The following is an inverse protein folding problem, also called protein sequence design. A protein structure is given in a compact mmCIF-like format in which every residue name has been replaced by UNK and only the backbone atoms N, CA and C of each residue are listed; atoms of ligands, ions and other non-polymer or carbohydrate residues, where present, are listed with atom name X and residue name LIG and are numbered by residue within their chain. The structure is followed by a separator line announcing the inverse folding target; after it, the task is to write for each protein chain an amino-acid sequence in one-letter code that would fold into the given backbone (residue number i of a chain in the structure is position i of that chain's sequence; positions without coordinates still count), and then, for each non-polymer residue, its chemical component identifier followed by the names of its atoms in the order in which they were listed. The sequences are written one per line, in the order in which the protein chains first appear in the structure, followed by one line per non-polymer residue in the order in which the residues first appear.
data_IF_188027080062
#
_entry.id   IF_188027080062
#
_cell.length_a   1.000
_cell.length_b   1.000
_cell.length_c   1.000
_cell.angle_alpha   90.00
_cell.angle_beta   90.00
_cell.angle_gamma   90.00
#
_symmetry.space_group_name_H-M   'P 1'
#
loop_
_entity.id
_entity.type
_entity.pdbx_description
1 polymer ?
#
# COMPACT_ATOMS: atom_id res chain seq x y z
N UNK A 1 -19.68 -3.22 12.73
CA UNK A 1 -18.90 -3.77 11.46
C UNK A 1 -18.84 -5.99 11.80
N UNK A 2 -18.43 -6.25 12.93
CA UNK A 2 -18.67 -7.51 13.26
C UNK A 2 -19.91 -8.18 13.76
N UNK A 3 -20.73 -6.77 14.00
CA UNK A 3 -22.35 -7.25 14.56
C UNK A 3 -23.22 -7.92 13.72
N UNK A 4 -22.68 -7.33 12.10
CA UNK A 4 -23.11 -7.65 11.31
C UNK A 4 -23.32 -9.35 10.62
N UNK A 5 -22.28 -9.49 10.97
CA UNK A 5 -21.57 -11.05 10.22
C UNK A 5 -22.52 -12.00 11.30
N UNK A 6 -23.22 -11.71 12.28
CA UNK A 6 -23.66 -12.53 13.66
C UNK A 6 -25.12 -13.32 12.71
N UNK A 7 -25.50 -12.13 12.16
CA UNK A 7 -27.22 -12.41 11.39
C UNK A 7 -27.11 -12.30 9.92
N UNK A 8 -25.98 -11.85 9.28
CA UNK A 8 -26.16 -12.12 7.89
C UNK A 8 -25.90 -12.98 7.73
N UNK A 9 -26.34 -13.78 7.05
CA UNK A 9 -26.14 -15.04 6.06
C UNK A 9 -25.12 -14.49 4.32
N UNK A 10 -25.69 -13.56 3.80
CA UNK A 10 -25.31 -13.14 2.82
C UNK A 10 -25.81 -12.00 2.39
N UNK A 11 -25.45 -11.46 1.58
CA UNK A 11 -25.28 -9.84 0.70
C UNK A 11 -27.08 -9.67 1.11
N UNK A 12 -27.86 -10.45 0.76
CA UNK A 12 -29.64 -10.50 0.72
C UNK A 12 -30.03 -9.51 1.74
N UNK A 13 -29.05 -9.96 3.12
CA UNK A 13 -29.38 -10.06 4.30
C UNK A 13 -29.01 -8.24 4.66
N UNK A 14 -27.95 -7.64 4.24
CA UNK A 14 -27.39 -6.39 4.09
C UNK A 14 -28.58 -5.37 4.20
N UNK A 15 -28.66 -4.45 5.23
CA UNK A 15 -29.39 -3.34 4.80
C UNK A 15 -29.06 -2.35 3.73
N UNK A 16 -30.23 -1.41 2.48
CA UNK A 16 -29.31 -0.72 1.86
C UNK A 16 -29.17 0.11 2.27
N UNK A 17 -27.33 0.76 2.24
CA UNK A 17 -27.46 2.27 2.13
C UNK A 17 -28.21 3.02 1.83
N UNK A 18 -29.15 4.15 2.46
CA UNK A 18 -29.64 5.25 1.73
C UNK A 18 -28.82 6.45 1.74
N UNK A 19 -28.90 7.23 0.89
CA UNK A 19 -28.19 8.56 0.13
C UNK A 19 -28.46 9.25 0.88
N UNK A 20 -28.27 9.40 2.35
CA UNK A 20 -28.09 10.19 3.56
C UNK A 20 -26.88 10.48 4.68
N UNK A 21 -26.63 11.79 4.66
CA UNK A 21 -25.83 11.62 5.50
C UNK A 21 -25.80 10.77 6.89
N UNK A 22 -26.84 10.43 7.42
CA UNK A 22 -27.03 9.87 8.79
C UNK A 22 -26.88 8.38 8.60
N UNK A 23 -26.31 7.73 7.15
CA UNK A 23 -25.86 6.07 7.56
C UNK A 23 -24.75 6.44 7.44
N UNK A 24 -23.81 7.07 7.98
CA UNK A 24 -22.38 6.97 8.02
C UNK A 24 -22.08 6.16 9.06
N UNK A 25 -22.72 5.79 9.63
CA UNK A 25 -22.59 4.21 10.67
C UNK A 25 -22.85 2.95 10.07
N UNK A 26 -23.78 2.72 9.32
CA UNK A 26 -23.85 1.65 8.87
C UNK A 26 -23.21 0.96 7.73
N UNK A 27 -22.62 2.14 7.10
CA UNK A 27 -21.25 1.91 6.61
C UNK A 27 -20.33 0.67 6.56
N UNK A 28 -20.31 -0.33 5.52
CA UNK A 28 -19.10 -1.07 5.96
C UNK A 28 -18.16 -1.62 5.05
N UNK A 29 -17.38 -2.16 5.21
CA UNK A 29 -16.19 -1.97 4.09
C UNK A 29 -16.69 -2.92 2.97
N UNK A 30 -15.62 -2.65 1.70
CA UNK A 30 -16.26 -3.42 0.52
C UNK A 30 -16.20 -4.81 0.76
N UNK A 31 -15.37 -5.37 1.78
CA UNK A 31 -15.52 -6.74 2.04
C UNK A 31 -16.46 -7.45 2.66
N UNK A 32 -17.55 -6.29 2.71
CA UNK A 32 -19.19 -7.12 3.06
C UNK A 32 -19.62 -6.80 2.06
N UNK A 33 -20.04 -6.61 1.06
CA UNK A 33 -20.34 -5.69 -0.31
C UNK A 33 -20.05 -6.42 -1.39
N UNK A 34 -19.80 -7.43 -1.34
CA UNK A 34 -18.66 -8.68 -2.72
C UNK A 34 -19.78 -8.13 -3.49
N UNK A 35 -21.37 -8.60 -3.43
CA UNK A 35 -21.88 -7.81 -4.71
C UNK A 35 -22.20 -6.83 -5.85
N UNK A 36 -21.81 -5.80 -4.98
CA UNK A 36 -21.85 -4.28 -5.31
C UNK A 36 -20.25 -4.03 -5.15
N UNK A 37 -19.72 -3.94 -6.40
CA UNK A 37 -18.14 -3.46 -5.92
C UNK A 37 -18.29 -1.48 -6.53
N UNK A 38 -19.16 -1.21 -6.82
CA UNK A 38 -19.61 0.20 -6.59
C UNK A 38 -19.07 0.88 -5.24
N UNK A 39 -19.04 0.30 -3.85
CA UNK A 39 -18.65 0.68 -2.91
C UNK A 39 -16.90 1.11 -2.92
N UNK A 40 -16.61 0.68 -3.58
CA UNK A 40 -14.89 0.87 -3.59
C UNK A 40 -14.55 1.79 -4.41
N UNK A 41 -15.76 2.82 -5.45
CA UNK A 41 -15.36 3.77 -5.98
C UNK A 41 -14.84 5.16 -5.52
N UNK A 42 -13.61 5.74 -5.10
CA UNK A 42 -12.73 6.31 -4.07
C UNK A 42 -12.65 7.67 -4.63
N UNK A 43 -14.02 8.42 -5.38
CA UNK A 43 -13.77 9.62 -5.94
C UNK A 43 -13.94 10.70 -4.82
N UNK A 44 -14.16 10.65 -3.66
CA UNK A 44 -13.94 11.61 -2.90
C UNK A 44 -12.67 11.93 -2.45
N UNK A 45 -12.17 13.13 -2.91
CA UNK A 45 -11.03 13.69 -2.37
C UNK A 45 -10.62 13.76 -0.72
N UNK A 46 -10.00 13.59 -0.43
CA UNK A 46 -9.36 13.06 1.24
C UNK A 46 -7.98 14.11 1.50
N UNK A 47 -7.02 14.37 1.15
CA UNK A 47 -5.74 15.21 1.45
C UNK A 47 -4.75 15.15 0.16
N UNK A 48 -4.32 16.41 0.21
CA UNK A 48 -3.13 16.46 -0.82
C UNK A 48 -1.73 16.03 -0.08
N UNK A 49 -0.56 15.21 0.30
CA UNK A 49 0.21 15.03 1.20
C UNK A 49 1.64 15.57 -0.12
N UNK A 50 2.07 16.54 0.98
CA UNK A 50 3.11 16.61 0.10
C UNK A 50 4.63 16.86 1.03
N UNK A 51 5.77 16.95 0.34
CA UNK A 51 6.82 17.34 1.21
C UNK A 51 7.43 18.80 0.83
N UNK A 52 8.04 19.30 1.79
CA UNK A 52 8.91 20.11 1.52
C UNK A 52 9.94 20.85 0.32
N UNK A 53 10.30 19.78 0.08
CA UNK A 53 11.26 19.53 -1.19
C UNK A 53 10.22 18.20 -2.30
N UNK A 54 10.11 19.06 -3.28
CA UNK A 54 8.94 19.12 -4.32
C UNK A 54 9.53 18.32 -5.40
N UNK A 55 9.96 16.96 -5.21
CA UNK A 55 10.01 15.87 -6.26
C UNK A 55 9.09 14.83 -6.74
N UNK A 56 9.06 14.80 -8.44
CA UNK A 56 7.80 13.66 -8.88
C UNK A 56 7.92 12.57 -7.96
N UNK A 57 6.74 11.80 -7.62
CA UNK A 57 6.57 10.64 -7.29
C UNK A 57 6.77 9.11 -8.24
N UNK A 58 7.50 8.38 -8.15
CA UNK A 58 7.25 7.30 -9.49
C UNK A 58 6.22 6.37 -9.08
N UNK A 59 6.32 5.66 -7.28
CA UNK A 59 5.83 4.81 -6.68
C UNK A 59 5.51 4.78 -5.55
N UNK A 60 4.20 4.32 -5.39
CA UNK A 60 3.48 4.44 -3.58
C UNK A 60 2.94 2.97 -3.83
N UNK A 61 2.98 3.08 -1.96
CA UNK A 61 2.62 1.35 -1.57
C UNK A 61 2.41 1.49 -0.01
N UNK A 62 1.22 0.70 0.22
CA UNK A 62 0.89 0.45 1.53
C UNK A 62 1.67 -0.54 2.05
N UNK A 63 1.54 -0.31 3.29
CA UNK A 63 2.19 -1.37 3.85
C UNK A 63 1.10 -2.51 4.57
N UNK A 64 1.61 -3.78 4.69
CA UNK A 64 0.45 -4.69 4.08
C UNK A 64 -0.90 -4.38 5.37
N UNK A 65 -0.22 -4.03 6.58
CA UNK A 65 -0.92 -3.59 8.08
C UNK A 65 -1.35 -2.46 7.92
N UNK A 66 -1.71 -1.93 6.70
CA UNK A 66 -2.22 -0.34 6.45
C UNK A 66 -1.78 0.60 6.89
N UNK A 67 -0.65 0.58 8.16
CA UNK A 67 -0.39 1.83 9.20
C UNK A 67 -0.03 2.89 8.33
N UNK A 68 1.12 3.02 7.39
CA UNK A 68 1.60 3.32 6.58
C UNK A 68 1.67 3.67 5.53
N UNK A 69 1.70 4.75 4.54
CA UNK A 69 1.90 5.09 3.35
C UNK A 69 3.37 5.17 3.04
N UNK A 70 3.58 4.53 1.65
CA UNK A 70 5.34 4.34 1.31
C UNK A 70 5.43 4.80 0.07
N UNK A 71 6.09 6.53 -0.11
CA UNK A 71 6.09 7.07 -1.49
C UNK A 71 8.06 6.81 -1.80
N UNK A 72 7.88 6.65 -3.13
CA UNK A 72 9.04 6.81 -3.73
C UNK A 72 9.23 8.00 -4.55
N UNK A 73 10.35 8.96 -3.86
CA UNK A 73 10.66 10.07 -5.12
C UNK A 73 12.03 9.50 -6.42
N UNK A 74 11.61 11.00 -7.04
CA UNK A 74 13.04 11.21 -8.00
C UNK A 74 14.59 11.21 -7.32
N UNK A 75 14.54 12.03 -6.24
CA UNK A 75 15.55 11.70 -5.20
C UNK A 75 15.90 10.94 -4.68
N UNK A 76 15.02 9.60 -4.39
CA UNK A 76 15.66 8.13 -3.97
C UNK A 76 15.07 8.34 -2.53
N UNK A 77 14.18 9.42 -2.00
CA UNK A 77 14.07 9.16 -1.05
C UNK A 77 12.50 8.05 -0.67
N UNK A 78 12.07 7.57 -0.03
CA UNK A 78 11.03 6.79 0.82
C UNK A 78 10.49 8.12 1.86
N UNK A 79 9.13 8.43 1.03
CA UNK A 79 8.13 9.63 2.69
C UNK A 79 7.50 8.40 2.93
N UNK A 80 7.00 8.07 4.12
CA UNK A 80 6.21 7.62 5.02
C UNK A 80 5.27 8.49 5.70
N UNK A 81 3.63 8.26 4.81
CA UNK A 81 2.99 8.74 5.54
C UNK A 81 1.91 8.28 6.56
N UNK A 82 0.96 8.50 7.58
CA UNK A 82 0.40 8.13 8.53
C UNK A 82 -0.62 7.20 7.91
N UNK A 83 -1.37 6.54 8.31
CA UNK A 83 -2.37 5.56 6.75
C UNK A 83 -4.06 6.25 7.64
N UNK A 84 -3.70 6.27 8.43
CA UNK A 84 -5.57 7.40 9.01
C UNK A 84 -5.68 8.40 8.50
N UNK A 85 -4.66 9.41 9.13
CA UNK A 85 -4.86 10.86 8.97
C UNK A 85 -3.77 11.40 7.76
N UNK A 86 -2.56 10.56 6.98
CA UNK A 86 -2.22 11.37 6.21
C UNK A 86 -0.93 12.31 6.95
N UNK A 87 -1.05 12.26 7.62
CA UNK A 87 0.19 12.72 8.16
C UNK A 87 1.68 12.58 8.06
N UNK A 88 2.84 13.20 7.77
CA UNK A 88 3.96 13.16 7.68
C UNK A 88 4.38 12.21 8.93
N UNK A 89 5.24 10.88 8.94
CA UNK A 89 5.69 10.65 10.07
C UNK A 89 7.24 10.47 9.91
N UNK A 90 8.12 10.13 8.90
CA UNK A 90 9.57 9.99 8.76
C UNK A 90 10.07 10.28 6.73
N UNK A 91 11.19 10.25 6.85
CA UNK A 91 11.91 10.58 5.91
C UNK A 91 13.37 9.69 5.81
N UNK A 92 12.89 9.01 4.75
CA UNK A 92 14.55 7.86 4.71
C UNK A 92 15.27 8.21 2.81
N UNK A 93 16.51 8.40 2.99
CA UNK A 93 17.10 8.34 1.80
C UNK A 93 17.65 6.71 1.35
N UNK A 94 16.81 6.45 0.78
CA UNK A 94 16.32 4.93 0.26
C UNK A 94 17.00 4.30 -0.84
N UNK A 95 17.14 5.22 -1.48
CA UNK A 95 18.29 4.79 -2.97
C UNK A 95 19.41 6.30 -3.67
N UNK A 96 20.02 6.32 -4.14
CA UNK A 96 21.03 7.49 -4.80
C UNK A 96 20.39 7.54 -6.41
N UNK A 97 19.48 7.32 -6.82
CA UNK A 97 18.70 8.01 -7.77
C UNK A 97 17.25 7.46 -7.58
N UNK A 98 16.40 7.76 -8.57
CA UNK A 98 15.12 7.64 -8.50
C UNK A 98 14.54 6.30 -8.61
N UNK A 99 13.38 5.72 -6.85
CA UNK A 99 12.78 5.01 -6.84
C UNK A 99 11.68 4.96 -8.27
N UNK A 100 12.31 3.51 -8.70
CA UNK A 100 11.03 3.48 -10.10
C UNK A 100 9.92 2.37 -9.47
N UNK A 101 10.31 1.38 -8.11
CA UNK A 101 9.60 -0.10 -8.41
C UNK A 101 9.18 0.09 -6.69
N UNK A 102 8.45 -0.67 -6.37
CA UNK A 102 8.45 -0.95 -4.56
C UNK A 102 7.42 -1.64 -5.07
N UNK A 103 7.56 -2.91 -4.31
CA UNK A 103 6.76 -4.06 -4.37
C UNK A 103 6.76 -5.17 -2.36
N UNK A 104 5.91 -5.38 -1.96
CA UNK A 104 5.82 -6.57 -1.04
C UNK A 104 5.48 -7.63 -1.33
N UNK A 105 6.73 -8.65 -0.66
CA UNK A 105 6.24 -10.09 -0.74
C UNK A 105 5.19 -10.48 -0.24
N UNK A 106 4.81 -11.40 -0.68
CA UNK A 106 3.23 -11.99 0.08
C UNK A 106 2.85 -12.82 1.34
N UNK A 107 4.40 -12.80 1.76
CA UNK A 107 4.48 -13.01 2.99
C UNK A 107 4.36 -11.30 4.49
N UNK A 108 4.43 -10.82 3.38
CA UNK A 108 4.52 -9.16 3.95
C UNK A 108 5.68 -8.94 4.80
N UNK A 109 6.59 -10.19 5.20
CA UNK A 109 7.93 -9.74 5.48
C UNK A 109 9.16 -8.98 5.12
N UNK A 110 9.10 -8.56 3.65
CA UNK A 110 9.83 -7.96 2.94
C UNK A 110 9.60 -7.27 1.76
N UNK A 111 9.96 -6.11 1.77
CA UNK A 111 9.58 -5.21 0.72
C UNK A 111 10.83 -5.07 -0.51
N UNK A 112 10.62 -5.27 -1.51
CA UNK A 112 11.76 -4.99 -2.38
C UNK A 112 11.26 -3.87 -3.25
N UNK A 113 12.86 -3.28 -3.56
CA UNK A 113 12.77 -1.64 -4.16
C UNK A 113 13.68 -1.30 -5.13
N UNK A 114 13.63 -1.10 -6.44
CA UNK A 114 14.70 -0.76 -7.10
C UNK A 114 14.50 0.78 -8.00
N UNK A 115 15.94 0.88 -8.40
CA UNK A 115 15.97 2.71 -8.72
C UNK A 115 16.53 2.47 -10.48
N UNK A 116 16.62 3.56 -10.66
CA UNK A 116 17.08 4.12 -11.84
C UNK A 116 18.22 3.09 -12.69
N UNK A 117 18.98 3.25 -11.61
CA UNK A 117 20.65 2.72 -12.00
C UNK A 117 21.02 1.28 -11.85
N UNK A 118 19.81 0.25 -11.48
CA UNK A 118 19.65 -1.02 -11.74
C UNK A 118 19.90 -1.74 -10.49
N UNK A 119 19.98 -0.99 -9.05
CA UNK A 119 19.86 -1.66 -7.74
C UNK A 119 19.02 -1.88 -7.07
N UNK A 120 18.64 -2.82 -6.41
CA UNK A 120 17.41 -4.00 -5.98
C UNK A 120 18.08 -3.75 -4.65
N UNK A 121 17.10 -3.45 -3.71
CA UNK A 121 17.54 -3.26 -1.95
C UNK A 121 15.96 -3.79 -1.47
N UNK A 122 16.62 -4.64 -0.29
CA UNK A 122 15.44 -5.60 1.03
C UNK A 122 15.07 -4.69 1.67
N UNK A 123 14.08 -4.48 2.18
CA UNK A 123 13.50 -3.30 3.21
C UNK A 123 12.89 -4.84 4.46
N UNK A 124 12.99 -4.26 5.68
CA UNK A 124 11.95 -5.04 6.57
C UNK A 124 10.76 -3.82 6.81
N UNK A 125 9.66 -4.28 7.15
CA UNK A 125 8.78 -3.44 7.89
C UNK A 125 8.96 -2.29 8.45
N UNK A 126 10.12 -2.39 9.26
CA UNK A 126 10.73 -1.33 9.81
C UNK A 126 11.39 -0.33 9.17
N UNK A 127 11.42 -0.65 7.98
CA UNK A 127 12.05 0.30 6.95
C UNK A 127 13.71 -0.06 6.96
N UNK A 128 14.30 -0.93 7.56
CA UNK A 128 15.57 -1.31 7.71
C UNK A 128 16.19 -1.91 6.66
N UNK A 129 17.35 -1.26 5.86
CA UNK A 129 17.81 -2.10 4.64
C UNK A 129 19.00 -3.18 4.93
N UNK A 130 18.65 -4.11 4.45
CA UNK A 130 18.98 -5.66 4.97
C UNK A 130 19.99 -5.55 3.72
N UNK A 131 19.69 -5.63 2.44
CA UNK A 131 20.51 -5.80 1.48
C UNK A 131 20.05 -5.37 0.03
N UNK A 132 21.53 -4.84 -0.17
CA UNK A 132 21.58 -4.35 -1.80
C UNK A 132 22.24 -5.35 -2.62
N UNK A 133 21.97 -5.12 -4.13
CA UNK A 133 22.77 -5.88 -5.17
C UNK A 133 22.74 -4.98 -6.38
N UNK A 134 23.26 -4.92 -7.63
CA UNK A 134 22.79 -4.55 -8.82
C UNK A 134 22.28 -5.75 -9.54
N UNK A 135 21.32 -5.73 -9.43
CA UNK A 135 20.75 -6.44 -10.61
C UNK A 135 20.77 -6.17 -11.87
N UNK A 136 20.57 -4.92 -12.63
CA UNK A 136 20.76 -4.63 -13.70
C UNK A 136 21.31 -3.23 -14.10
N UNK A 137 22.33 -3.14 -15.55
CA UNK A 137 22.76 -1.85 -15.37
C UNK A 137 22.07 -0.91 -15.92
N UNK A 138 20.50 -1.54 -16.28
CA UNK A 138 19.90 -0.34 -16.67
C UNK A 138 18.98 -0.04 -15.74
N UNK A 139 18.28 1.04 -16.26
CA UNK A 139 16.86 1.04 -15.32
C UNK A 139 16.06 -0.15 -15.04
N UNK A 140 15.28 -0.38 -13.80
CA UNK A 140 14.63 -1.64 -13.67
C UNK A 140 13.26 -0.66 -13.29
N UNK A 141 12.33 -1.22 -14.29
CA UNK A 141 11.03 -0.82 -14.31
C UNK A 141 9.64 -1.35 -13.66
N UNK A 142 9.86 -2.81 -13.54
CA UNK A 142 8.99 -3.61 -12.78
C UNK A 142 9.76 -4.32 -12.14
N UNK A 143 9.29 -4.75 -10.85
CA UNK A 143 9.51 -6.08 -10.67
C UNK A 143 8.18 -6.66 -9.60
N UNK A 144 8.12 -8.15 -9.67
CA UNK A 144 6.91 -8.95 -8.90
C UNK A 144 7.43 -10.14 -7.89
N UNK A 145 6.88 -10.62 -7.11
CA UNK A 145 6.92 -11.08 -6.17
C UNK A 145 6.18 -12.98 -6.98
N UNK A 146 6.78 -13.63 -7.03
CA UNK A 146 6.44 -14.80 -7.42
C UNK A 146 5.57 -15.23 -6.15
N UNK A 147 4.27 -16.12 -6.83
CA UNK A 147 3.89 -16.46 -5.48
C UNK A 147 4.29 -17.85 -5.09
N UNK A 148 4.56 -17.69 -3.66
CA UNK A 148 5.51 -19.04 -2.76
C UNK A 148 3.64 -20.18 -2.59
N UNK A 149 4.16 -20.87 -3.22
CA UNK A 149 3.25 -22.28 -3.38
C UNK A 149 4.05 -23.06 -2.09
N UNK A 150 4.40 -22.93 -0.69
CA UNK A 150 4.66 -23.57 0.48
C UNK A 150 3.18 -24.49 0.30
N UNK A 151 3.30 -25.81 -0.11
CA UNK A 151 2.23 -26.95 0.91
C UNK A 151 2.17 -26.87 1.91
N UNK A 152 1.61 -26.49 3.01
CA UNK A 152 1.16 -26.63 4.39
C UNK A 152 1.52 -28.26 4.00
N UNK A 153 2.16 -28.39 5.11
CA UNK A 153 2.86 -29.93 5.24
C UNK A 153 1.53 -30.24 6.71
N UNK A 154 1.14 -31.33 6.43
CA UNK A 154 -0.06 -31.76 7.00
C UNK A 154 0.29 -32.43 8.94
#
# INVERSE_FOLDING_TARGET
MLESRVWQRDHRDCPALHPDVGYYTEMVPPLNMLDNPSNCITTKFVRTSTNKMRCPIFCVLWTPEGRRLVTGASSGEFTLWNGLTFNFETILQAHDSAVRVMTWSRSDHWMVTADQTGYVKYWQSNMNNVKMFQAHKEPVRAIRCAPTHTPTTG
#
